data_IF_681762561632
#
_entry.id   IF_681762561632
#
_cell.length_a   1.000
_cell.length_b   1.000
_cell.length_c   1.000
_cell.angle_alpha   90.00
_cell.angle_beta   90.00
_cell.angle_gamma   90.00
#
_symmetry.space_group_name_H-M   'P 1'
#
loop_
_entity.id
_entity.type
_entity.pdbx_description
1 polymer ?
#
# COMPACT_ATOMS: atom_id res chain seq x y z
N UNK A 1 26.81 -2.57 0.92
CA UNK A 1 25.87 -3.07 -0.34
C UNK A 1 24.87 -1.84 -0.20
N UNK A 2 25.37 -1.53 -1.71
CA UNK A 2 24.32 -0.58 -2.13
C UNK A 2 22.95 -0.42 -2.36
N UNK A 3 22.31 1.01 -1.85
CA UNK A 3 20.79 1.15 -2.18
C UNK A 3 20.26 0.17 -3.71
N UNK A 4 21.11 0.24 -4.54
CA UNK A 4 20.86 0.01 -5.66
C UNK A 4 21.02 -2.02 -5.90
N UNK A 5 21.68 -2.62 -5.41
CA UNK A 5 21.49 -3.83 -5.17
C UNK A 5 20.33 -4.55 -4.15
N UNK A 6 20.36 -3.41 -3.39
CA UNK A 6 18.77 -3.92 -2.20
C UNK A 6 17.27 -4.34 -2.90
N UNK A 7 17.54 -2.86 -4.03
CA UNK A 7 16.76 -2.69 -4.65
C UNK A 7 16.19 -3.57 -5.71
N UNK A 8 17.63 -3.93 -6.04
CA UNK A 8 17.46 -5.02 -7.56
C UNK A 8 17.19 -6.74 -6.88
N UNK A 9 17.50 -7.23 -5.72
CA UNK A 9 16.65 -7.81 -5.41
C UNK A 9 15.42 -8.33 -4.70
N UNK A 10 14.61 -6.94 -4.99
CA UNK A 10 13.40 -6.71 -5.29
C UNK A 10 12.65 -6.91 -6.29
N UNK A 11 12.96 -8.08 -7.51
CA UNK A 11 12.18 -8.42 -8.05
C UNK A 11 10.91 -8.50 -7.33
N UNK A 12 10.31 -8.01 -7.08
CA UNK A 12 8.83 -8.16 -6.53
C UNK A 12 7.40 -8.33 -7.71
N UNK A 13 7.28 -9.95 -7.44
CA UNK A 13 6.15 -9.76 -7.61
C UNK A 13 5.03 -9.39 -6.45
N UNK A 14 4.43 -8.59 -7.07
CA UNK A 14 3.22 -7.59 -6.28
C UNK A 14 2.57 -8.75 -5.60
N UNK A 15 2.53 -8.36 -4.51
CA UNK A 15 1.67 -9.04 -3.16
C UNK A 15 2.61 -8.83 -1.55
N UNK A 16 3.76 -8.82 -2.07
CA UNK A 16 4.76 -9.39 -0.62
C UNK A 16 5.79 -8.76 0.08
N UNK A 17 5.58 -7.08 -0.05
CA UNK A 17 6.21 -6.57 0.68
C UNK A 17 5.57 -6.90 2.13
N UNK A 18 5.59 -7.45 3.06
CA UNK A 18 5.44 -7.56 4.26
C UNK A 18 6.54 -7.30 4.63
N UNK A 19 6.84 -6.38 5.89
CA UNK A 19 7.87 -6.15 7.28
C UNK A 19 9.01 -4.86 6.54
N UNK A 20 8.60 -3.92 6.15
CA UNK A 20 8.99 -2.83 5.30
C UNK A 20 8.15 -1.50 5.81
N UNK A 21 9.09 -0.52 6.35
CA UNK A 21 8.85 0.88 6.18
C UNK A 21 7.91 1.55 5.04
N UNK A 22 8.65 1.18 4.23
CA UNK A 22 8.16 1.28 2.21
C UNK A 22 6.68 0.70 2.41
N UNK A 23 6.29 -0.66 2.87
CA UNK A 23 5.33 -1.45 2.64
C UNK A 23 4.49 -0.84 3.16
N UNK A 24 4.71 -0.67 5.02
CA UNK A 24 3.51 0.57 5.72
C UNK A 24 3.06 1.53 4.80
N UNK A 25 4.02 2.38 4.17
CA UNK A 25 3.17 3.67 4.37
C UNK A 25 2.93 3.56 3.17
N UNK A 26 2.99 2.75 1.59
CA UNK A 26 2.47 2.32 0.86
C UNK A 26 1.14 2.56 1.46
N UNK A 27 0.77 1.04 2.31
CA UNK A 27 -0.86 0.48 2.83
C UNK A 27 -1.06 1.79 3.36
N UNK A 28 -0.39 2.52 4.08
CA UNK A 28 -1.25 3.68 4.61
C UNK A 28 -1.81 4.89 3.58
N UNK A 29 -0.78 5.18 2.18
CA UNK A 29 -1.21 6.19 1.56
C UNK A 29 -2.79 5.58 0.78
N UNK A 30 -2.60 4.26 0.25
CA UNK A 30 -3.54 3.61 -0.52
C UNK A 30 -4.52 3.49 0.51
N UNK A 31 -4.71 3.11 1.77
CA UNK A 31 -5.95 3.17 2.42
C UNK A 31 -6.72 4.69 2.28
N UNK A 32 -5.78 5.92 2.96
CA UNK A 32 -6.47 7.56 2.64
C UNK A 32 -6.69 7.86 1.27
N UNK A 33 -5.97 7.06 0.38
CA UNK A 33 -6.52 7.39 -1.23
C UNK A 33 -7.92 6.95 -1.88
N UNK A 34 -8.03 5.91 -0.90
CA UNK A 34 -9.43 4.92 -1.30
C UNK A 34 -10.51 5.56 -0.50
N UNK A 35 -10.25 6.01 0.86
CA UNK A 35 -11.34 6.63 1.83
C UNK A 35 -11.31 8.28 0.97
N UNK A 36 -10.71 9.28 0.67
CA UNK A 36 -10.76 10.02 -0.09
C UNK A 36 -11.81 10.07 -1.40
N UNK A 37 -11.18 8.94 -2.10
CA UNK A 37 -11.85 8.99 -3.54
C UNK A 37 -13.04 8.19 -3.92
N UNK A 38 -13.61 7.78 -2.72
CA UNK A 38 -14.06 6.75 -2.69
C UNK A 38 -15.65 6.52 -4.38
N UNK A 39 -16.15 7.57 -3.92
CA UNK A 39 -17.20 7.61 -5.15
C UNK A 39 -16.64 7.45 -6.62
N UNK A 40 -15.56 8.54 -6.37
CA UNK A 40 -14.65 8.06 -7.96
C UNK A 40 -14.35 6.43 -8.17
N UNK A 41 -13.47 6.05 -7.36
CA UNK A 41 -13.22 4.94 -7.47
C UNK A 41 -14.50 3.57 -7.83
N UNK A 42 -15.37 3.62 -6.68
CA UNK A 42 -17.09 2.38 -7.06
C UNK A 42 -17.07 3.07 -8.70
N UNK A 43 -17.16 4.00 -9.17
CA UNK A 43 -17.50 4.45 -10.79
C UNK A 43 -16.54 4.08 -11.48
N UNK A 44 -15.28 3.78 -11.21
CA UNK A 44 -14.24 3.57 -12.23
C UNK A 44 -14.43 1.93 -11.79
N UNK A 45 -14.61 1.57 -10.50
CA UNK A 45 -14.78 -0.68 -10.52
C UNK A 45 -15.89 -0.27 -11.13
N UNK A 46 -16.84 0.13 -11.53
CA UNK A 46 -18.04 -0.12 -12.52
C UNK A 46 -17.67 -0.91 -13.65
N UNK A 47 -16.50 0.06 -14.01
CA UNK A 47 -16.51 -0.05 -15.78
C UNK A 47 -14.70 -1.30 -15.90
N UNK A 48 -14.33 -2.13 -15.05
CA UNK A 48 -13.03 -2.28 -14.50
C UNK A 48 -13.07 -3.27 -12.87
N UNK A 49 -12.74 -4.65 -13.30
CA UNK A 49 -12.39 -4.95 -11.46
C UNK A 49 -10.96 -4.57 -11.23
N UNK A 50 -10.07 -3.55 -11.84
CA UNK A 50 -9.05 -3.15 -11.61
C UNK A 50 -8.80 -1.96 -12.05
N UNK A 51 -8.09 -1.04 -11.16
CA UNK A 51 -7.66 0.38 -11.49
C UNK A 51 -6.29 0.71 -10.87
N UNK A 52 -5.21 1.41 -11.00
CA UNK A 52 -4.18 1.64 -11.15
C UNK A 52 -3.93 3.03 -10.18
N UNK A 53 -3.49 3.02 -8.82
CA UNK A 53 -3.43 4.11 -8.65
C UNK A 53 -1.58 4.70 -8.17
N UNK A 54 -1.71 6.26 -8.59
CA UNK A 54 -0.38 6.87 -8.18
C UNK A 54 -0.54 7.24 -6.55
N UNK A 55 0.27 7.36 -5.87
CA UNK A 55 0.34 7.17 -4.68
C UNK A 55 1.38 8.48 -4.11
N UNK A 56 1.48 9.30 -3.65
CA UNK A 56 2.43 10.37 -3.45
C UNK A 56 2.82 9.85 -1.89
N UNK A 57 3.95 9.61 -1.56
CA UNK A 57 4.98 9.78 -0.49
C UNK A 57 5.32 10.19 -0.07
N UNK A 58 5.87 10.81 1.45
CA UNK A 58 6.61 11.29 1.78
C UNK A 58 7.24 10.92 3.52
N UNK A 59 8.18 10.45 3.65
CA UNK A 59 8.13 9.91 5.26
C UNK A 59 9.54 9.94 5.76
N UNK A 60 10.27 9.83 6.84
CA UNK A 60 11.39 9.19 7.35
C UNK A 60 11.96 7.66 7.58
N UNK A 61 12.95 7.44 7.19
CA UNK A 61 13.56 6.07 7.45
C UNK A 61 14.94 6.19 8.13
N UNK A 62 15.28 5.49 8.87
CA UNK A 62 16.82 5.67 9.53
C UNK A 62 17.83 5.85 8.67
N UNK A 63 17.86 5.83 7.13
CA UNK A 63 18.57 5.76 5.84
C UNK A 63 18.77 7.13 5.63
N UNK A 64 17.64 8.30 6.00
CA UNK A 64 16.64 9.00 4.57
C UNK A 64 15.90 9.41 4.73
N UNK A 65 15.14 10.26 4.27
CA UNK A 65 13.85 10.89 3.71
C UNK A 65 13.37 10.18 2.42
N UNK A 66 11.80 9.46 1.80
CA UNK A 66 11.58 8.99 0.95
C UNK A 66 10.57 9.62 0.51
N UNK A 67 11.08 10.08 -0.69
CA UNK A 67 9.72 11.08 -1.16
C UNK A 67 9.82 10.72 -2.39
N UNK A 68 8.32 10.53 -3.59
CA UNK A 68 8.24 10.45 -4.84
C UNK A 68 6.59 9.78 -5.03
N UNK A 69 6.82 9.56 -6.32
CA UNK A 69 5.14 9.03 -6.69
C UNK A 69 5.32 7.31 -6.91
N UNK A 70 4.61 6.40 -6.47
CA UNK A 70 4.32 4.89 -6.47
C UNK A 70 2.75 4.65 -6.93
N UNK A 71 3.14 3.43 -8.11
CA UNK A 71 1.94 3.05 -8.22
C UNK A 71 1.70 2.04 -7.22
N UNK A 72 0.19 1.76 -6.83
CA UNK A 72 -0.52 0.50 -6.64
C UNK A 72 -1.57 0.52 -7.45
N UNK A 73 -2.13 -0.01 -7.12
CA UNK A 73 -3.53 -1.19 -7.52
C UNK A 73 -4.61 -1.44 -6.62
N UNK A 74 -5.90 -1.53 -6.47
CA UNK A 74 -6.99 -1.32 -6.30
C UNK A 74 -7.47 -3.01 -7.28
N UNK A 75 -7.89 -3.76 -6.76
CA UNK A 75 -8.59 -5.37 -7.38
C UNK A 75 -9.62 -5.81 -6.90
N UNK A 76 -11.10 -5.15 -7.02
CA UNK A 76 -12.21 -6.28 -6.48
C UNK A 76 -11.93 -7.56 -7.32
N UNK A 77 -13.31 -8.21 -6.97
CA UNK A 77 -13.58 -9.82 -6.99
C UNK A 77 -14.54 -9.02 -8.39
N UNK A 78 -14.40 -10.06 -9.49
CA UNK A 78 -15.07 -10.47 -10.82
C UNK A 78 -16.39 -10.04 -10.65
N UNK A 79 -17.04 -9.65 -10.82
CA UNK A 79 -18.88 -10.05 -10.50
C UNK A 79 -19.49 -9.15 -9.03
N UNK A 80 -18.26 -8.86 -8.25
CA UNK A 80 -18.35 -8.41 -7.04
C UNK A 80 -19.11 -6.94 -6.92
N UNK A 81 -20.45 -6.14 -6.12
CA UNK A 81 -20.51 -5.16 -6.37
C UNK A 81 -19.19 -4.15 -5.84
N UNK A 82 -18.88 -2.93 -6.57
CA UNK A 82 -17.94 -2.01 -6.25
C UNK A 82 -17.57 -1.44 -4.94
N UNK A 83 -19.05 -1.49 -4.22
CA UNK A 83 -18.73 -0.84 -3.18
C UNK A 83 -18.56 -2.43 -2.13
N UNK A 84 -19.05 -3.04 -2.36
CA UNK A 84 -18.54 -4.62 -1.18
C UNK A 84 -17.21 -4.75 -1.83
N UNK A 85 -16.21 -5.29 -2.76
CA UNK A 85 -15.42 -5.24 -3.04
C UNK A 85 -14.20 -4.24 -2.64
N UNK A 86 -14.72 -3.19 -2.77
CA UNK A 86 -13.50 -1.95 -2.04
C UNK A 86 -13.62 -2.05 -0.64
N UNK A 87 -14.89 -2.13 0.14
CA UNK A 87 -14.73 -2.73 1.37
C UNK A 87 -13.76 -3.46 2.12
N UNK A 88 -14.08 -4.90 1.18
CA UNK A 88 -13.21 -5.75 1.13
C UNK A 88 -11.66 -5.33 1.14
N UNK A 89 -11.20 -4.64 0.15
CA UNK A 89 -9.76 -4.15 -0.18
C UNK A 89 -9.69 -3.03 0.97
N UNK A 90 -10.10 -2.34 1.48
CA UNK A 90 -10.17 -1.45 3.04
C UNK A 90 -9.91 -2.27 4.33
N UNK A 91 -10.94 -3.24 4.32
CA UNK A 91 -10.43 -4.63 5.42
C UNK A 91 -9.65 -4.92 5.38
N UNK A 92 -9.15 -5.63 4.23
CA UNK A 92 -7.50 -6.20 4.19
C UNK A 92 -6.64 -5.63 4.41
N UNK A 93 -6.95 -4.08 3.35
CA UNK A 93 -5.23 -3.69 3.71
C UNK A 93 -5.11 -2.67 5.30
N UNK A 94 -6.41 -2.50 6.27
CA UNK A 94 -6.27 -2.45 7.39
C UNK A 94 -5.38 -3.16 8.35
N UNK A 95 -5.90 -4.76 7.79
CA UNK A 95 -5.25 -5.58 8.85
C UNK A 95 -3.65 -5.44 8.37
N UNK A 96 -3.47 -5.45 7.17
CA UNK A 96 -1.81 -5.23 6.99
C UNK A 96 -0.91 -4.55 7.46
N UNK A 97 -1.78 -3.04 7.15
CA UNK A 97 -1.27 -2.11 8.08
C UNK A 97 -0.68 -2.33 9.49
N UNK A 98 -1.87 -3.09 10.13
CA UNK A 98 -1.98 -3.67 11.65
C UNK A 98 -0.33 -4.67 11.93
N UNK A 99 -0.54 -5.74 10.93
CA UNK A 99 0.19 -7.00 11.06
C UNK A 99 2.07 -6.02 10.39
N UNK A 100 1.85 -5.00 10.01
CA UNK A 100 3.42 -4.28 9.42
C UNK A 100 3.70 -3.70 10.59
N UNK A 101 2.67 -2.46 11.32
CA UNK A 101 3.07 -2.11 12.56
C UNK A 101 3.53 -2.72 13.76
N UNK A 102 3.00 -3.97 14.32
CA UNK A 102 3.01 -5.29 14.91
C UNK A 102 4.35 -5.73 14.80
N UNK A 103 5.16 -5.89 13.60
CA UNK A 103 6.36 -6.47 13.10
C UNK A 103 7.82 -4.88 13.65
N UNK A 104 7.01 -4.10 12.65
CA UNK A 104 7.72 -3.09 12.95
C UNK A 104 8.46 -2.37 14.77
N UNK A 105 7.09 -2.50 15.36
CA UNK A 105 7.48 -2.19 17.12
C UNK A 105 8.41 -3.18 17.44
N UNK A 106 8.27 -4.49 17.41
CA UNK A 106 9.17 -5.46 17.56
C UNK A 106 10.66 -5.22 17.17
N UNK A 107 10.95 -4.77 15.90
CA UNK A 107 12.75 -4.10 15.46
C UNK A 107 12.85 -2.89 15.76
N UNK A 108 14.37 -2.94 15.18
CA UNK A 108 14.77 -1.55 15.65
C UNK A 108 14.27 -0.21 14.39
N UNK A 109 13.01 -0.37 13.74
CA UNK A 109 12.43 0.48 13.14
C UNK A 109 11.09 1.24 13.88
N UNK A 110 11.30 0.78 15.25
CA UNK A 110 9.90 0.77 16.12
C UNK A 110 9.58 2.91 15.84
N UNK A 111 10.70 3.39 16.30
CA UNK A 111 10.57 5.09 16.51
C UNK A 111 10.64 5.83 14.80
N UNK A 112 10.14 4.99 13.94
CA UNK A 112 10.06 5.58 13.08
C UNK A 112 7.88 5.00 11.77
N UNK A 113 7.55 4.75 12.97
CA UNK A 113 6.19 3.84 12.61
C UNK A 113 4.96 4.90 13.24
#
# INVERSE_FOLDING_TARGET
MEVNDFLRHISLMRDNVYSTLFGLEINRAKLRYIQENWSSLVRALERTDRISLELQLDFQTPIGRVTGSFMSHVSIREGMPPEEGLMEVLERTKRIIKMDEDFLRRTYMKDYI
#
